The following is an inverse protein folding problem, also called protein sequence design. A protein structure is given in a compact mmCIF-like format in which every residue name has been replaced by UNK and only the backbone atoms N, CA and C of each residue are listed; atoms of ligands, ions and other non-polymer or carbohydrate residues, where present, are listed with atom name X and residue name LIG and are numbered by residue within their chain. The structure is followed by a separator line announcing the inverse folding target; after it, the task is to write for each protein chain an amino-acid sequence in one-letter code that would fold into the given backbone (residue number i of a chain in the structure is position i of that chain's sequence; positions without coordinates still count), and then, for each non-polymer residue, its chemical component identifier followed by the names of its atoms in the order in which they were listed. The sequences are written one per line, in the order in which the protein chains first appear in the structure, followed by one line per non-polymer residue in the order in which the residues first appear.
data_IF_366508123297
#
_entry.id   IF_366508123297
#
_cell.length_a   1.000
_cell.length_b   1.000
_cell.length_c   1.000
_cell.angle_alpha   90.00
_cell.angle_beta   90.00
_cell.angle_gamma   90.00
#
_symmetry.space_group_name_H-M   'P 1'
#
loop_
_entity.id
_entity.type
_entity.pdbx_description
1 polymer ?
#
# COMPACT_ATOMS: atom_id res chain seq x y z
N UNK A 1 -1.08 -17.64 -10.46
CA UNK A 1 0.13 -17.11 -9.90
C UNK A 1 0.74 -18.26 -8.85
N UNK A 2 1.83 -18.10 -9.07
CA UNK A 2 2.78 -19.71 -8.65
C UNK A 2 3.75 -19.28 -6.98
N UNK A 3 3.93 -20.05 -6.37
CA UNK A 3 4.70 -19.97 -5.30
C UNK A 3 6.03 -19.88 -5.39
N UNK A 4 6.68 -20.99 -6.47
CA UNK A 4 7.51 -21.18 -6.41
C UNK A 4 8.74 -19.93 -7.28
N UNK A 5 7.69 -19.20 -8.07
CA UNK A 5 8.31 -17.52 -8.85
C UNK A 5 7.90 -16.54 -7.51
N UNK A 6 6.58 -16.52 -6.90
CA UNK A 6 6.28 -15.05 -6.63
C UNK A 6 6.97 -15.14 -5.06
N UNK A 7 7.33 -16.40 -4.21
CA UNK A 7 7.24 -16.72 -2.96
C UNK A 7 6.14 -16.71 -1.76
N UNK A 8 5.23 -15.03 -1.71
CA UNK A 8 3.89 -15.07 -1.39
C UNK A 8 3.57 -13.65 -2.06
N UNK A 9 2.27 -13.70 -1.68
CA UNK A 9 1.22 -12.23 -2.05
C UNK A 9 2.28 -11.04 -1.48
N UNK A 10 2.91 -11.21 -0.51
CA UNK A 10 3.67 -10.13 0.29
C UNK A 10 5.06 -9.78 -0.60
N UNK A 11 5.45 -10.48 -0.80
CA UNK A 11 6.58 -10.19 -1.96
C UNK A 11 6.69 -9.58 -3.71
N UNK A 12 5.25 -10.52 -3.70
CA UNK A 12 4.93 -10.13 -4.96
C UNK A 12 4.52 -8.75 -5.84
N UNK A 13 3.82 -8.10 -4.84
CA UNK A 13 2.41 -7.34 -4.68
C UNK A 13 2.31 -6.59 -3.67
N UNK A 14 2.70 -6.83 -2.38
CA UNK A 14 2.39 -5.99 -1.52
C UNK A 14 3.51 -5.40 -0.39
N UNK A 15 4.88 -5.80 -1.32
CA UNK A 15 6.00 -5.07 -0.51
C UNK A 15 6.17 -3.85 -0.35
N UNK A 16 5.52 -2.86 -1.85
CA UNK A 16 5.39 -1.62 -1.89
C UNK A 16 4.54 -0.92 -1.42
N UNK A 17 3.42 -1.33 -0.75
CA UNK A 17 2.37 -0.68 0.39
C UNK A 17 3.11 -0.64 1.58
N UNK A 18 3.53 -1.85 1.88
CA UNK A 18 4.50 -2.11 3.14
C UNK A 18 5.42 -1.33 2.85
N UNK A 19 6.55 -0.94 2.36
CA UNK A 19 7.68 -0.36 2.28
C UNK A 19 7.32 1.28 2.13
N UNK A 20 5.98 2.05 1.24
CA UNK A 20 5.94 3.43 1.61
C UNK A 20 5.62 3.91 2.71
N UNK A 21 4.64 2.50 3.58
CA UNK A 21 4.52 2.99 5.20
C UNK A 21 5.56 3.02 6.32
N UNK A 22 6.88 2.62 6.06
CA UNK A 22 8.26 2.66 6.49
C UNK A 22 8.99 3.86 6.52
N UNK A 23 9.09 4.12 4.76
CA UNK A 23 9.53 5.51 3.93
C UNK A 23 9.09 6.93 5.09
N UNK A 24 7.80 6.94 4.99
CA UNK A 24 7.09 8.09 5.02
C UNK A 24 6.99 8.39 6.39
N UNK A 25 7.06 7.11 7.46
CA UNK A 25 6.93 7.14 9.07
C UNK A 25 8.52 7.31 9.50
N UNK A 26 9.19 6.93 8.97
CA UNK A 26 10.83 6.95 9.22
C UNK A 26 11.07 5.61 10.53
N UNK A 27 9.75 4.69 10.94
CA UNK A 27 10.19 3.77 12.02
C UNK A 27 10.25 2.64 11.59
N UNK A 28 10.75 1.67 12.46
CA UNK A 28 11.25 0.42 12.31
C UNK A 28 9.34 -0.39 13.15
N UNK A 29 9.16 -1.27 12.17
CA UNK A 29 8.13 -2.20 12.83
C UNK A 29 8.66 -3.21 14.15
N UNK A 30 7.64 -2.93 15.12
CA UNK A 30 8.07 -3.59 16.49
C UNK A 30 6.69 -4.75 16.61
N UNK A 31 5.72 -5.02 16.15
CA UNK A 31 5.05 -6.05 16.40
C UNK A 31 3.93 -6.37 15.38
N UNK A 32 3.45 -6.89 14.86
CA UNK A 32 2.50 -7.38 13.64
C UNK A 32 1.52 -8.46 14.65
N UNK A 33 0.04 -8.19 13.64
CA UNK A 33 -1.01 -9.52 14.06
C UNK A 33 -0.95 -9.78 12.36
N UNK A 34 -0.97 -11.12 11.69
CA UNK A 34 -1.79 -11.30 10.29
C UNK A 34 -2.35 -12.72 10.87
N UNK A 35 -3.98 -12.25 9.93
CA UNK A 35 -4.68 -13.38 9.26
C UNK A 35 -5.35 -13.35 7.84
N UNK A 36 -5.54 -14.27 7.61
CA UNK A 36 -6.75 -14.65 6.51
C UNK A 36 -7.67 -15.83 6.71
N UNK A 37 -8.46 -15.52 5.84
CA UNK A 37 -8.86 -17.15 5.12
C UNK A 37 -8.39 -17.44 4.43
N UNK A 38 -8.92 -19.07 4.30
CA UNK A 38 -8.93 -19.97 3.01
C UNK A 38 -8.87 -19.23 1.59
N UNK A 39 -7.77 -19.65 0.33
CA UNK A 39 -8.11 -18.98 -0.57
C UNK A 39 -9.19 -19.58 -1.28
N UNK A 40 -9.58 -18.80 -1.87
CA UNK A 40 -11.25 -19.02 -2.54
C UNK A 40 -10.49 -18.98 -4.34
N UNK A 41 -9.87 -18.18 -4.68
CA UNK A 41 -9.46 -18.53 -6.31
C UNK A 41 -8.67 -19.38 -6.02
N UNK A 42 -8.98 -20.71 -7.10
CA UNK A 42 -8.55 -22.48 -6.58
C UNK A 42 -7.05 -22.45 -7.80
N UNK A 43 -6.85 -21.69 -8.90
CA UNK A 43 -5.67 -21.33 -9.39
C UNK A 43 -4.00 -20.73 -8.80
N UNK A 44 -4.79 -19.97 -7.80
CA UNK A 44 -3.69 -19.15 -6.91
C UNK A 44 -3.19 -20.22 -5.54
N UNK A 45 -1.29 -20.34 -6.17
CA UNK A 45 -0.75 -21.08 -5.00
C UNK A 45 -0.41 -20.27 -3.66
N UNK A 46 -0.31 -18.54 -3.71
CA UNK A 46 -0.24 -17.99 -2.60
C UNK A 46 -1.51 -17.27 -2.38
N UNK A 47 -1.42 -16.33 -1.33
CA UNK A 47 -2.59 -15.96 -0.89
C UNK A 47 -3.07 -14.82 -1.69
N UNK A 48 -4.52 -14.99 -1.73
CA UNK A 48 -5.50 -14.19 -2.61
C UNK A 48 -6.27 -13.13 -1.61
N UNK A 49 -6.20 -12.89 0.02
CA UNK A 49 -6.79 -12.28 0.84
C UNK A 49 -5.56 -12.30 2.14
N UNK A 50 -5.43 -11.05 2.24
CA UNK A 50 -4.17 -10.70 3.24
C UNK A 50 -5.06 -9.47 4.45
N UNK A 51 -4.68 -9.68 5.58
CA UNK A 51 -5.11 -8.92 6.35
C UNK A 51 -4.16 -8.67 7.59
N UNK A 52 -3.30 -7.21 7.53
CA UNK A 52 -2.43 -7.29 9.14
C UNK A 52 -1.96 -5.89 9.43
N UNK A 53 -2.33 -6.04 10.71
CA UNK A 53 -1.59 -4.76 11.68
C UNK A 53 -0.86 -4.96 11.84
N UNK A 54 -0.21 -4.19 12.00
CA UNK A 54 1.62 -3.96 12.42
C UNK A 54 1.60 -2.41 13.11
N UNK A 55 2.41 -2.02 14.38
CA UNK A 55 2.80 -1.34 15.17
C UNK A 55 4.60 -0.94 14.97
N UNK A 56 4.82 0.41 15.11
CA UNK A 56 6.24 0.77 14.82
C UNK A 56 6.61 1.56 16.52
N UNK A 57 7.47 1.43 16.46
CA UNK A 57 8.75 1.95 17.44
C UNK A 57 8.26 3.47 18.23
N UNK A 58 7.63 4.40 17.30
CA UNK A 58 7.42 5.57 17.35
C UNK A 58 5.83 5.48 17.97
N UNK A 59 5.07 4.57 18.10
CA UNK A 59 3.80 4.65 18.59
C UNK A 59 2.74 4.51 16.97
N UNK A 60 3.09 4.90 16.47
CA UNK A 60 2.47 4.58 14.43
C UNK A 60 1.82 3.18 14.62
N UNK A 61 0.75 2.43 13.74
CA UNK A 61 -0.14 1.88 13.40
C UNK A 61 -0.27 1.76 12.09
N UNK A 62 -0.24 0.72 11.02
CA UNK A 62 -0.52 0.22 9.72
C UNK A 62 -1.51 -0.72 9.80
N UNK A 63 -2.35 -0.43 9.11
CA UNK A 63 -3.34 -1.33 8.52
C UNK A 63 -3.48 -1.99 7.10
N UNK A 64 -2.72 -2.83 6.45
CA UNK A 64 -2.90 -3.33 5.24
C UNK A 64 -4.06 -4.81 5.08
N UNK A 65 -5.24 -3.84 3.87
CA UNK A 65 -5.94 -4.96 3.93
C UNK A 65 -6.17 -4.85 2.18
N UNK A 66 -5.49 -6.89 1.81
CA UNK A 66 -5.60 -6.77 0.11
C UNK A 66 -6.67 -8.14 0.35
N UNK A 67 -7.78 -7.87 -1.20
CA UNK A 67 -8.74 -8.97 -1.37
C UNK A 67 -8.22 -9.15 -2.90
N UNK A 68 -7.71 -10.28 -3.12
CA UNK A 68 -7.85 -10.37 -4.85
C UNK A 68 -9.42 -10.70 -5.72
N UNK A 69 -10.18 -11.30 -4.65
CA UNK A 69 -11.62 -12.02 -4.64
C UNK A 69 -12.57 -10.88 -5.32
N UNK A 70 -12.41 -9.79 -4.73
CA UNK A 70 -12.97 -8.34 -5.22
C UNK A 70 -12.98 -8.08 -6.59
N UNK A 71 -12.15 -8.55 -7.30
CA UNK A 71 -11.99 -8.14 -8.61
C UNK A 71 -12.32 -8.53 -9.58
N UNK A 72 -13.27 -8.10 -11.00
CA UNK A 72 -13.71 -9.04 -11.66
C UNK A 72 -12.64 -9.53 -13.01
N UNK A 73 -12.03 -10.51 -12.99
CA UNK A 73 -10.88 -11.56 -13.70
C UNK A 73 -11.52 -10.98 -15.31
N UNK A 74 -11.12 -10.26 -15.79
CA UNK A 74 -11.05 -9.99 -17.36
C UNK A 74 -10.82 -11.03 -18.09
N UNK A 75 -11.62 -12.15 -18.49
CA UNK A 75 -11.52 -12.95 -19.84
C UNK A 75 -11.41 -11.72 -21.30
N UNK A 76 -10.09 -11.59 -21.86
CA UNK A 76 -10.07 -11.24 -22.69
C UNK A 76 -10.43 -9.73 -22.90
N UNK A 77 -10.81 -8.90 -21.84
CA UNK A 77 -11.40 -7.52 -22.61
C UNK A 77 -10.85 -6.40 -20.75
N UNK A 78 -9.54 -6.37 -20.25
CA UNK A 78 -9.31 -5.43 -20.01
C UNK A 78 -8.08 -4.78 -21.42
N UNK A 79 -8.78 -4.12 -22.54
CA UNK A 79 -8.10 -3.20 -23.58
C UNK A 79 -6.83 -2.43 -22.72
N UNK A 80 -5.70 -2.42 -22.90
CA UNK A 80 -4.67 -1.50 -22.42
C UNK A 80 -4.93 -0.20 -22.38
N UNK A 81 -6.60 0.58 -22.80
CA UNK A 81 -7.12 1.66 -22.21
C UNK A 81 -8.31 1.97 -21.62
N UNK A 82 -8.40 0.73 -20.13
CA UNK A 82 -9.16 0.81 -20.03
C UNK A 82 -9.53 2.07 -18.79
N UNK A 83 -9.89 2.78 -18.67
CA UNK A 83 -9.47 3.87 -17.72
C UNK A 83 -9.28 3.81 -16.07
N UNK A 84 -9.12 4.10 -15.35
CA UNK A 84 -9.01 3.66 -14.25
C UNK A 84 -10.57 3.80 -13.14
N UNK A 85 -10.90 4.82 -13.44
CA UNK A 85 -12.55 5.12 -13.10
C UNK A 85 -13.47 4.21 -13.30
N UNK A 86 -13.02 3.23 -14.71
CA UNK A 86 -13.96 2.22 -15.22
C UNK A 86 -13.41 0.70 -14.04
N UNK A 87 -11.93 0.99 -14.32
CA UNK A 87 -11.23 -0.12 -13.35
C UNK A 87 -11.93 -0.24 -11.90
N UNK A 88 -12.44 0.67 -11.30
CA UNK A 88 -12.91 1.02 -10.11
C UNK A 88 -13.91 0.41 -9.98
N UNK A 89 -15.25 0.58 -10.56
CA UNK A 89 -16.42 -0.06 -10.88
C UNK A 89 -16.35 -1.80 -11.15
N UNK A 90 -15.49 -2.25 -11.69
CA UNK A 90 -14.58 -3.74 -11.82
C UNK A 90 -14.27 -4.10 -10.69
N UNK A 91 -13.82 -3.72 -9.48
CA UNK A 91 -13.60 -4.07 -8.24
C UNK A 91 -12.14 -3.46 -7.80
N UNK A 92 -11.49 -2.50 -8.59
CA UNK A 92 -9.77 -2.62 -9.03
C UNK A 92 -9.84 -1.32 -7.68
N UNK A 93 -9.33 -1.58 -6.66
CA UNK A 93 -9.12 -0.46 -5.42
C UNK A 93 -7.76 -0.13 -4.79
N UNK A 94 -7.68 1.15 -4.96
CA UNK A 94 -5.99 1.63 -4.52
C UNK A 94 -6.43 2.72 -3.18
N UNK A 95 -6.07 2.73 -2.39
CA UNK A 95 -6.45 3.39 -1.01
C UNK A 95 -5.28 3.82 -0.03
N UNK A 96 -5.50 4.63 0.38
CA UNK A 96 -4.45 5.52 1.05
C UNK A 96 -5.12 6.17 2.39
N UNK A 97 -4.80 6.27 3.04
CA UNK A 97 -5.64 6.87 4.93
C UNK A 97 -4.65 7.02 5.58
N UNK A 98 -3.83 8.39 6.14
CA UNK A 98 -3.16 8.55 6.43
C UNK A 98 -3.74 9.97 7.31
N UNK A 99 -4.28 9.39 8.88
CA UNK A 99 -4.68 9.86 10.18
C UNK A 99 -3.21 10.30 11.29
N UNK A 100 -3.52 11.75 11.15
CA UNK A 100 -2.92 12.19 12.18
C UNK A 100 -3.55 12.96 13.86
N UNK A 101 -3.26 13.73 14.56
CA UNK A 101 -3.78 14.03 15.10
C UNK A 101 -4.69 14.85 15.12
N UNK A 102 -4.78 15.77 14.04
CA UNK A 102 -5.52 17.28 13.59
C UNK A 102 -5.81 16.87 12.88
N UNK A 103 -6.16 15.82 11.43
CA UNK A 103 -6.63 15.70 10.61
C UNK A 103 -6.39 14.22 9.75
N UNK A 104 -6.87 14.04 8.54
CA UNK A 104 -6.27 13.26 7.93
C UNK A 104 -5.97 13.46 6.35
N UNK A 105 -5.29 12.61 5.40
CA UNK A 105 -5.19 12.82 4.21
C UNK A 105 -5.90 11.67 3.23
N UNK A 106 -6.53 11.52 2.65
CA UNK A 106 -7.22 9.87 1.72
C UNK A 106 -6.74 10.16 0.41
N UNK A 107 -6.08 9.14 -0.23
CA UNK A 107 -5.41 9.07 -1.55
C UNK A 107 -6.39 8.06 -2.27
N UNK A 108 -7.03 8.41 -3.49
CA UNK A 108 -8.10 7.21 -4.19
C UNK A 108 -7.11 7.51 -5.77
N UNK A 109 -6.58 6.21 -5.48
CA UNK A 109 -5.89 6.71 -7.08
C UNK A 109 -6.78 6.41 -8.22
N UNK A 110 -7.84 5.49 -7.98
CA UNK A 110 -8.95 5.13 -9.07
C UNK A 110 -9.78 5.91 -9.28
N UNK A 111 -9.73 6.93 -8.25
CA UNK A 111 -11.41 8.38 -8.24
C UNK A 111 -9.70 9.68 -8.50
N UNK A 112 -8.73 9.19 -8.78
CA UNK A 112 -7.97 10.10 -9.48
C UNK A 112 -7.91 11.44 -8.08
N UNK A 113 -7.72 11.16 -7.06
CA UNK A 113 -8.04 12.35 -6.27
C UNK A 113 -7.72 12.06 -4.65
N UNK A 114 -6.88 13.48 -3.95
CA UNK A 114 -6.00 13.20 -2.98
C UNK A 114 -7.36 14.58 -1.97
N UNK A 115 -7.57 13.99 -1.24
CA UNK A 115 -8.72 15.19 -0.18
C UNK A 115 -7.80 15.37 1.19
N UNK A 116 -7.59 16.19 1.51
CA UNK A 116 -7.04 16.66 3.15
C UNK A 116 -8.65 17.21 3.83
N UNK A 117 -8.32 16.57 5.59
CA UNK A 117 -9.14 17.20 6.20
C UNK A 117 -8.28 17.44 7.18
N UNK A 118 -9.22 18.54 7.85
CA UNK A 118 -9.27 19.09 9.03
C UNK A 118 -9.85 18.15 10.21
N UNK A 119 -9.47 18.35 10.70
CA UNK A 119 -10.39 18.01 12.46
C UNK A 119 -10.21 18.39 13.49
N UNK A 120 -10.63 19.77 13.83
CA UNK A 120 -10.43 20.54 14.51
C UNK A 120 -9.92 20.11 16.22
N UNK A 121 -10.43 19.10 16.85
CA UNK A 121 -9.95 18.62 18.17
C UNK A 121 -9.60 19.29 18.94
N UNK A 122 -9.88 20.94 19.17
CA UNK A 122 -10.25 21.33 20.02
C UNK A 122 -12.07 21.77 20.35
N UNK A 123 -12.13 21.60 21.75
CA UNK A 123 -13.30 21.57 22.29
C UNK A 123 -14.20 22.94 21.81
N UNK A 124 -13.10 23.82 22.36
CA UNK A 124 -13.10 25.61 21.76
C UNK A 124 -13.71 26.18 20.72
N UNK A 125 -13.01 25.44 20.10
CA UNK A 125 -13.79 25.61 18.14
C UNK A 125 -15.27 25.56 18.16
N UNK A 126 -16.01 26.85 17.04
CA UNK A 126 -17.31 26.74 17.44
C UNK A 126 -17.71 25.65 16.22
N UNK A 127 -17.35 25.17 15.20
CA UNK A 127 -17.79 24.40 13.99
C UNK A 127 -16.61 22.94 14.67
N UNK A 128 -17.87 22.38 14.98
CA UNK A 128 -17.65 20.82 15.99
C UNK A 128 -17.68 19.50 15.00
N UNK A 129 -17.11 20.08 13.13
CA UNK A 129 -17.11 18.82 12.30
C UNK A 129 -15.70 19.35 11.62
N UNK A 130 -15.52 18.17 10.77
CA UNK A 130 -14.27 17.61 9.90
C UNK A 130 -14.33 18.83 8.86
N UNK A 131 -13.57 19.54 8.59
CA UNK A 131 -13.62 20.03 6.78
C UNK A 131 -12.98 19.42 5.89
N UNK A 132 -13.15 19.33 4.84
CA UNK A 132 -11.87 19.70 4.34
C UNK A 132 -11.83 20.32 3.56
N UNK A 133 -10.59 20.73 3.71
CA UNK A 133 -9.30 21.85 3.29
C UNK A 133 -8.60 21.91 1.88
N UNK A 134 -8.79 20.73 1.34
CA UNK A 134 -8.23 21.05 0.11
C UNK A 134 -8.24 19.55 -0.83
N UNK A 135 -8.95 19.60 -2.45
CA UNK A 135 -9.00 18.50 -3.21
C UNK A 135 -7.84 18.42 -3.85
N UNK A 136 -7.38 17.57 -4.52
CA UNK A 136 -6.47 17.64 -5.68
C UNK A 136 -6.59 16.82 -6.15
N UNK A 137 -6.83 17.09 -7.79
CA UNK A 137 -7.17 16.02 -8.99
C UNK A 137 -6.09 15.97 -9.91
N UNK A 138 -6.07 14.70 -10.87
CA UNK A 138 -5.10 14.49 -11.95
C UNK A 138 -5.56 14.31 -12.92
N UNK A 139 -5.29 14.13 -14.09
CA UNK A 139 -5.83 13.93 -15.12
C UNK A 139 -5.55 12.70 -15.99
N UNK A 140 -6.01 11.76 -16.76
CA UNK A 140 -5.75 10.21 -17.10
C UNK A 140 -4.17 10.35 -17.45
N UNK A 141 -4.07 11.69 -18.60
CA UNK A 141 -2.50 11.94 -19.19
C UNK A 141 -1.65 11.78 -17.98
N UNK A 142 -1.78 12.14 -16.31
CA UNK A 142 -0.80 12.27 -15.02
C UNK A 142 -1.01 10.67 -14.52
N UNK A 143 -1.65 9.69 -14.62
CA UNK A 143 -1.59 8.23 -14.05
C UNK A 143 -0.51 7.48 -14.10
N UNK A 144 0.33 7.72 -14.90
CA UNK A 144 2.01 7.20 -15.09
C UNK A 144 2.52 8.00 -13.85
N UNK A 145 2.61 9.59 -13.56
CA UNK A 145 2.53 9.86 -12.19
C UNK A 145 2.18 9.41 -11.02
N UNK A 146 1.12 9.13 -10.63
CA UNK A 146 0.58 9.17 -9.69
C UNK A 146 0.42 8.17 -9.23
N UNK A 147 0.19 6.61 -10.24
CA UNK A 147 0.23 5.15 -9.94
C UNK A 147 1.31 4.56 -10.48
N UNK A 148 1.63 4.87 -11.43
CA UNK A 148 2.93 3.70 -11.68
C UNK A 148 4.32 4.73 -12.18
N UNK A 149 4.82 5.31 -11.29
CA UNK A 149 5.84 5.96 -12.24
C UNK A 149 7.82 5.86 -12.19
N UNK A 150 7.59 4.74 -13.37
CA UNK A 150 8.38 3.82 -13.56
C UNK A 150 9.12 4.55 -14.70
N UNK A 151 8.71 6.33 -15.65
CA UNK A 151 9.53 7.12 -15.93
C UNK A 151 10.51 7.46 -15.40
N UNK A 152 9.87 8.18 -14.44
CA UNK A 152 10.96 8.93 -13.17
C UNK A 152 12.00 7.96 -12.52
N UNK A 153 11.18 7.09 -11.97
CA UNK A 153 12.25 6.18 -11.37
C UNK A 153 13.37 5.64 -12.19
N UNK A 154 13.19 5.24 -13.19
CA UNK A 154 14.21 4.72 -14.65
C UNK A 154 15.14 5.79 -14.23
N UNK A 155 14.49 7.28 -14.58
CA UNK A 155 15.56 8.14 -15.13
C UNK A 155 16.39 8.84 -13.93
N UNK A 156 15.81 8.72 -12.82
CA UNK A 156 16.33 8.63 -11.51
C UNK A 156 17.65 7.62 -11.38
N UNK A 157 17.46 6.43 -11.59
CA UNK A 157 18.54 5.02 -11.40
C UNK A 157 19.44 5.45 -12.30
N UNK A 158 19.13 6.29 -13.93
CA UNK A 158 20.37 6.24 -14.74
C UNK A 158 21.05 7.18 -13.95
N UNK A 159 20.59 8.29 -13.99
CA UNK A 159 20.78 9.83 -13.46
C UNK A 159 22.06 9.31 -11.95
N UNK A 160 21.25 8.66 -11.41
CA UNK A 160 22.30 8.05 -9.97
C UNK A 160 23.80 7.35 -10.51
N UNK A 161 23.61 6.56 -11.23
CA UNK A 161 24.48 5.50 -11.65
C UNK A 161 25.66 6.23 -12.40
N UNK A 162 25.04 7.04 -13.23
CA UNK A 162 25.84 8.11 -14.27
C UNK A 162 26.72 9.15 -12.93
N UNK A 163 26.44 9.59 -11.97
CA UNK A 163 26.59 10.42 -11.09
C UNK A 163 27.61 9.86 -10.02
N UNK A 164 27.91 8.73 -10.08
CA UNK A 164 28.05 7.68 -8.49
C UNK A 164 27.31 7.86 -7.70
N UNK A 165 26.31 8.08 -7.37
CA UNK A 165 25.05 8.17 -6.24
C UNK A 165 24.99 7.12 -5.75
N UNK A 166 24.48 6.89 -4.16
CA UNK A 166 23.80 5.60 -3.98
C UNK A 166 22.46 5.86 -4.63
N UNK A 167 21.81 4.32 -4.39
CA UNK A 167 20.28 4.21 -4.47
C UNK A 167 19.65 5.28 -3.69
N UNK A 168 18.43 5.74 -4.19
CA UNK A 168 17.26 6.58 -3.51
C UNK A 168 16.96 5.74 -2.18
N UNK A 169 17.07 4.19 -2.39
CA UNK A 169 16.41 3.78 -0.81
C UNK A 169 17.72 2.90 -0.54
N UNK A 170 17.78 2.64 0.49
CA UNK A 170 19.29 1.88 0.87
C UNK A 170 18.48 0.67 1.30
N UNK A 171 20.15 -0.26 1.08
CA UNK A 171 20.18 -1.69 1.05
C UNK A 171 19.51 -2.28 2.06
N UNK A 172 19.51 -1.24 3.22
CA UNK A 172 18.86 -1.59 4.66
C UNK A 172 17.85 -1.97 4.75
N UNK A 173 17.23 -0.45 4.32
CA UNK A 173 15.43 -0.31 4.24
C UNK A 173 15.03 -1.13 3.28
N UNK A 174 15.74 -1.25 1.99
CA UNK A 174 15.14 -2.49 1.36
C UNK A 174 15.06 -3.89 1.91
N UNK A 175 15.95 -4.44 2.27
CA UNK A 175 16.12 -5.58 3.27
C UNK A 175 14.81 -5.69 4.36
N UNK A 176 14.98 -5.08 4.76
CA UNK A 176 14.21 -4.53 6.38
C UNK A 176 12.37 -4.27 5.82
N UNK A 177 12.32 -4.05 4.58
CA UNK A 177 10.62 -4.38 4.09
C UNK A 177 10.73 -6.23 3.42
N UNK A 178 11.91 -6.52 2.84
CA UNK A 178 11.89 -7.90 2.35
C UNK A 178 11.69 -8.32 3.87
N UNK A 179 12.40 -8.36 4.38
CA UNK A 179 12.37 -9.24 5.76
C UNK A 179 10.93 -9.20 6.84
N UNK A 180 10.27 -8.46 6.51
CA UNK A 180 8.92 -8.23 6.98
C UNK A 180 7.88 -8.96 6.33
N UNK A 181 8.30 -8.75 4.84
CA UNK A 181 7.15 -9.43 3.76
C UNK A 181 7.32 -11.45 3.94
N UNK A 182 8.47 -11.32 4.39
CA UNK A 182 8.64 -12.91 4.75
C UNK A 182 8.32 -13.41 6.19
N UNK A 183 8.25 -12.54 6.69
CA UNK A 183 8.15 -12.68 8.85
C UNK A 183 6.03 -13.00 8.21
N UNK A 184 5.76 -11.64 7.33
CA UNK A 184 4.28 -11.96 7.77
C UNK A 184 3.52 -13.11 6.62
N UNK A 185 3.95 -13.22 5.92
CA UNK A 185 3.97 -14.58 5.25
C UNK A 185 3.75 -15.98 5.64
N UNK A 186 5.21 -16.19 6.57
CA UNK A 186 5.06 -16.74 7.91
C UNK A 186 4.28 -17.03 8.88
N UNK A 187 4.02 -15.77 9.44
CA UNK A 187 2.84 -15.73 10.23
C UNK A 187 1.55 -16.18 10.11
N UNK A 188 1.55 -15.80 8.81
CA UNK A 188 -0.15 -16.34 8.50
C UNK A 188 -0.59 -17.61 8.25
N UNK A 189 0.86 -18.74 7.66
CA UNK A 189 0.92 -19.78 7.42
C UNK A 189 0.55 -20.73 9.21
N UNK A 190 1.92 -20.14 9.87
CA UNK A 190 1.78 -21.04 11.11
C UNK A 190 1.10 -19.94 12.20
N UNK A 191 1.32 -19.02 12.63
CA UNK A 191 0.71 -18.10 13.83
C UNK A 191 -0.75 -17.44 13.30
N UNK A 192 -1.58 -17.73 13.03
CA UNK A 192 -3.00 -16.48 12.46
C UNK A 192 -3.56 -15.96 13.76
N UNK A 193 -3.65 -14.86 13.64
CA UNK A 193 -4.04 -14.41 14.89
C UNK A 193 -3.45 -14.31 15.91
N UNK A 194 -1.83 -14.49 16.00
CA UNK A 194 -1.16 -14.39 17.27
C UNK A 194 -0.34 -12.54 16.78
N UNK A 195 -0.28 -11.91 17.97
CA UNK A 195 0.65 -11.09 18.38
C UNK A 195 2.27 -11.60 17.89
N UNK A 196 2.92 -11.28 17.03
CA UNK A 196 4.06 -11.63 16.73
C UNK A 196 5.07 -10.29 17.72
N UNK A 197 6.16 -10.19 18.08
CA UNK A 197 6.76 -8.86 18.64
C UNK A 197 8.26 -9.71 17.43
N UNK A 198 9.26 -7.89 17.91
CA UNK A 198 10.26 -8.09 16.76
C UNK A 198 11.31 -7.62 17.63
#
# INVERSE_FOLDING_TARGET
MKKEYSGSMYLEKLCHYIDVVRWWNGSRVNRFIVTSVPNVIPYYEIEDNVHVTYSFENGAVSHLFFLSTATAGLSNYLPHKCDLFEQDKLGYKLNYIITGTKGSIELDVFQREIRVYLHPGNSELKEKTAVMLKKYNWTAEEDNLHFHNSKEQNLDIVRRVALGEPPSLSLEDALETMLLCLQFSEAQEKTPWQIIKR
#
